data_IF_386460726435
#
_entry.id   IF_386460726435
#
_cell.length_a   1.000
_cell.length_b   1.000
_cell.length_c   1.000
_cell.angle_alpha   90.00
_cell.angle_beta   90.00
_cell.angle_gamma   90.00
#
_symmetry.space_group_name_H-M   'P 1'
#
loop_
_entity.id
_entity.type
_entity.pdbx_description
1 polymer ?
#
# COMPACT_ATOMS: atom_id res chain seq x y z
N UNK A 1 2.40 41.86 4.62
CA UNK A 1 2.42 40.79 4.55
C UNK A 1 3.76 39.86 4.78
N UNK A 2 3.79 39.05 5.96
CA UNK A 2 5.21 38.00 5.88
C UNK A 2 4.47 36.87 4.37
N UNK A 3 5.16 36.64 3.73
CA UNK A 3 5.40 35.45 2.96
C UNK A 3 5.66 34.21 3.72
N UNK A 4 5.11 33.28 3.66
CA UNK A 4 5.27 31.63 4.41
C UNK A 4 6.49 30.93 3.41
N UNK A 5 7.10 30.68 3.79
CA UNK A 5 8.71 29.95 3.24
C UNK A 5 7.82 28.86 2.42
N UNK A 6 8.57 28.59 1.01
CA UNK A 6 7.66 27.55 -0.06
C UNK A 6 7.65 25.73 1.39
N UNK A 7 8.47 26.19 2.00
CA UNK A 7 8.68 24.65 2.92
C UNK A 7 7.69 24.89 3.98
N UNK A 8 6.99 25.68 4.13
CA UNK A 8 6.16 25.42 5.38
C UNK A 8 4.75 25.65 4.63
N UNK A 9 4.89 26.06 3.41
CA UNK A 9 3.71 26.10 2.34
C UNK A 9 3.49 24.18 2.15
N UNK A 10 4.48 24.01 1.90
CA UNK A 10 4.11 22.20 1.62
C UNK A 10 3.38 21.59 2.81
N UNK A 11 4.18 21.76 3.92
CA UNK A 11 3.63 20.47 5.10
C UNK A 11 2.28 21.63 5.41
N UNK A 12 2.04 22.48 5.38
CA UNK A 12 0.39 22.96 5.57
C UNK A 12 -0.56 22.10 4.16
N UNK A 13 0.00 21.99 2.90
CA UNK A 13 -1.13 21.25 1.73
C UNK A 13 -0.94 19.95 2.24
N UNK A 14 0.48 19.16 2.47
CA UNK A 14 0.47 17.76 2.70
C UNK A 14 -0.51 17.52 4.29
N UNK A 15 -0.61 18.46 5.54
CA UNK A 15 -1.42 18.17 6.30
C UNK A 15 -2.94 18.52 5.92
N UNK A 16 -3.25 19.22 5.12
CA UNK A 16 -5.12 19.33 4.62
C UNK A 16 -5.18 18.54 3.94
N UNK A 17 -4.05 17.45 3.17
CA UNK A 17 -4.76 16.31 2.17
C UNK A 17 -4.71 15.12 3.36
N UNK A 18 -3.79 15.07 4.31
CA UNK A 18 -3.70 14.26 5.43
C UNK A 18 -5.52 14.38 5.96
N UNK A 19 -5.99 15.39 6.33
CA UNK A 19 -6.96 15.87 6.94
C UNK A 19 -8.35 15.34 6.07
N UNK A 20 -8.52 15.69 4.77
CA UNK A 20 -9.20 15.07 3.81
C UNK A 20 -9.17 13.38 3.89
N UNK A 21 -8.00 12.91 3.87
CA UNK A 21 -7.48 11.45 3.30
C UNK A 21 -7.99 10.33 4.98
N UNK A 22 -7.88 11.45 6.05
CA UNK A 22 -7.61 10.63 7.71
C UNK A 22 -9.01 9.30 7.94
N UNK A 23 -10.08 9.46 6.96
CA UNK A 23 -11.19 8.43 7.01
C UNK A 23 -10.92 7.26 6.18
N UNK A 24 -10.17 7.66 5.11
CA UNK A 24 -9.88 6.54 4.10
C UNK A 24 -8.46 5.96 4.65
N UNK A 25 -7.72 6.70 4.63
CA UNK A 25 -6.52 5.93 5.59
C UNK A 25 -6.11 5.86 6.33
N UNK A 26 -6.28 4.36 6.95
CA UNK A 26 -5.65 4.11 8.37
C UNK A 26 -4.51 4.11 8.49
N UNK A 27 -4.09 5.45 9.38
CA UNK A 27 -2.27 5.52 9.69
C UNK A 27 -1.37 4.42 10.33
N UNK A 28 -2.22 3.83 10.99
CA UNK A 28 -1.72 2.75 11.39
C UNK A 28 -1.04 1.60 10.50
N UNK A 29 -1.47 1.99 9.40
CA UNK A 29 -1.77 1.23 7.96
C UNK A 29 -0.59 1.65 6.55
N UNK A 30 0.22 2.74 7.83
CA UNK A 30 0.47 3.88 6.84
C UNK A 30 2.09 2.50 6.30
N UNK A 31 2.17 1.66 6.90
CA UNK A 31 3.35 1.04 5.85
C UNK A 31 3.06 0.55 4.55
N UNK A 32 1.98 0.06 4.35
CA UNK A 32 1.80 0.14 3.22
C UNK A 32 2.24 0.56 1.64
N UNK A 33 2.37 2.01 2.22
CA UNK A 33 3.22 2.74 1.36
C UNK A 33 4.42 3.12 0.80
N UNK A 34 5.27 2.52 1.86
CA UNK A 34 6.63 2.70 2.19
C UNK A 34 6.71 1.88 0.66
N UNK A 35 8.00 2.59 0.08
CA UNK A 35 8.83 1.74 -1.18
C UNK A 35 9.20 0.58 -0.95
N UNK A 36 9.33 -0.08 0.20
CA UNK A 36 9.58 -1.71 0.45
C UNK A 36 8.53 -2.07 0.40
N UNK A 37 7.16 -1.69 0.80
CA UNK A 37 6.12 -3.06 0.68
C UNK A 37 5.84 -2.96 -0.65
N UNK A 38 5.78 -1.43 -1.30
CA UNK A 38 5.02 -1.60 -2.74
C UNK A 38 6.16 -2.32 -3.35
N UNK A 39 7.22 -2.34 -3.34
CA UNK A 39 8.16 -2.82 -4.34
C UNK A 39 8.04 -4.54 -3.78
N UNK A 40 7.86 -5.30 -2.90
CA UNK A 40 7.01 -6.77 -2.32
C UNK A 40 5.80 -6.63 -3.28
N UNK A 41 5.00 -6.11 -3.39
CA UNK A 41 3.25 -6.08 -3.96
C UNK A 41 3.94 -5.99 -5.68
N UNK A 42 4.59 -5.58 -6.02
CA UNK A 42 5.39 -5.42 -7.08
C UNK A 42 5.60 -6.94 -7.89
N UNK A 43 6.46 -7.30 -7.16
CA UNK A 43 6.67 -8.83 -7.32
C UNK A 43 5.71 -9.85 -6.79
N UNK A 44 5.18 -9.84 -5.75
CA UNK A 44 3.77 -10.51 -6.06
C UNK A 44 3.07 -10.44 -6.97
N UNK A 45 2.40 -9.32 -7.60
CA UNK A 45 1.83 -9.30 -9.36
C UNK A 45 2.42 -9.59 -10.23
N UNK A 46 3.78 -9.79 -10.23
CA UNK A 46 4.66 -10.21 -10.83
C UNK A 46 4.47 -11.77 -11.21
N UNK A 47 4.49 -12.37 -9.74
CA UNK A 47 4.48 -13.73 -9.92
C UNK A 47 2.56 -14.67 -9.88
N UNK A 48 1.77 -13.34 -9.42
CA UNK A 48 0.19 -13.79 -10.23
C UNK A 48 0.17 -13.69 -11.43
N UNK A 49 0.73 -12.94 -11.95
CA UNK A 49 0.45 -13.09 -13.56
C UNK A 49 1.60 -14.25 -14.37
N UNK A 50 2.82 -14.28 -13.76
CA UNK A 50 3.27 -15.90 -14.44
C UNK A 50 2.54 -17.45 -13.50
N UNK A 51 1.47 -17.06 -13.01
CA UNK A 51 0.85 -18.63 -13.00
C UNK A 51 1.96 -18.98 -11.22
N UNK A 52 3.11 -17.85 -10.82
CA UNK A 52 3.39 -18.78 -9.57
C UNK A 52 3.00 -18.78 -8.18
N UNK A 53 1.74 -18.33 -8.13
CA UNK A 53 1.02 -18.22 -6.80
C UNK A 53 0.22 -19.17 -6.92
N UNK A 54 0.42 -20.56 -6.27
CA UNK A 54 -0.84 -21.57 -6.07
C UNK A 54 -2.10 -20.98 -5.11
N UNK A 55 -3.65 -21.17 -5.52
CA UNK A 55 -4.72 -20.85 -4.32
C UNK A 55 -5.00 -19.72 -5.03
N UNK A 56 -6.07 -19.36 -3.51
CA UNK A 56 -6.74 -18.22 -3.68
C UNK A 56 -6.74 -17.75 -2.32
N UNK A 57 -5.54 -18.01 -1.53
CA UNK A 57 -5.13 -17.75 -0.25
C UNK A 57 -5.65 -18.26 0.81
N UNK A 58 -6.61 -19.08 0.58
CA UNK A 58 -7.34 -20.01 1.62
C UNK A 58 -6.75 -21.39 2.14
N UNK A 59 -6.74 -21.99 3.03
CA UNK A 59 -5.88 -22.98 3.25
C UNK A 59 -6.66 -23.99 2.38
N UNK A 60 -7.85 -24.17 2.19
CA UNK A 60 -8.74 -25.05 1.34
C UNK A 60 -8.25 -24.92 -0.06
N UNK A 61 -7.67 -23.63 -0.48
CA UNK A 61 -7.80 -23.25 -2.02
C UNK A 61 -6.51 -23.95 -2.47
N UNK A 62 -5.20 -23.59 -0.70
CA UNK A 62 -4.03 -24.49 -1.06
C UNK A 62 -4.42 -26.01 -1.43
N UNK A 63 -4.86 -26.85 -0.17
CA UNK A 63 -5.13 -28.22 -0.01
C UNK A 63 -5.62 -28.71 -1.50
N UNK A 64 -6.32 -28.53 -2.17
CA UNK A 64 -7.04 -28.16 -3.46
C UNK A 64 -5.93 -27.90 -4.26
N UNK A 65 -5.21 -27.36 -4.35
CA UNK A 65 -4.14 -27.42 -5.60
C UNK A 65 -2.87 -28.34 -5.08
N UNK A 66 -2.65 -28.46 -3.79
CA UNK A 66 -1.26 -29.73 -3.23
C UNK A 66 -1.95 -30.87 -3.76
N UNK A 67 -3.22 -31.41 -3.07
CA UNK A 67 -3.08 -32.53 -3.25
C UNK A 67 -3.85 -33.47 -4.38
N UNK A 68 -2.42 -32.61 -5.48
CA UNK A 68 -2.91 -33.94 -6.65
C UNK A 68 -1.74 -35.01 -6.11
#
# INVERSE_FOLDING_TARGET
MKSLPLAYLREVLDFVRFLRLRRSIDPDQAYFWTRKWQSKERAVERDKRHGRIIGDGTVRGLARALGR
#
